data_IF_846083251012
#
_entry.id   IF_846083251012
#
_cell.length_a   1.000
_cell.length_b   1.000
_cell.length_c   1.000
_cell.angle_alpha   90.00
_cell.angle_beta   90.00
_cell.angle_gamma   90.00
#
_symmetry.space_group_name_H-M   'P 1'
#
loop_
_entity.id
_entity.type
_entity.pdbx_description
1 polymer ?
#
# COMPACT_ATOMS: atom_id res chain seq x y z
N UNK A 1 -4.81 -11.60 -27.71
CA UNK A 1 -5.22 -11.09 -26.74
C UNK A 1 -5.69 -11.10 -25.96
N UNK A 2 -6.04 -12.49 -25.33
CA UNK A 2 -6.85 -12.46 -23.97
C UNK A 2 -5.79 -12.72 -22.74
N UNK A 3 -4.54 -13.19 -23.06
CA UNK A 3 -3.58 -13.80 -22.00
C UNK A 3 -2.67 -12.45 -21.89
N UNK A 4 -2.78 -11.42 -22.72
CA UNK A 4 -1.53 -10.09 -22.63
C UNK A 4 -2.90 -9.20 -21.43
N UNK A 5 -4.81 -9.24 -21.85
CA UNK A 5 -5.32 -8.39 -20.70
C UNK A 5 -5.10 -9.02 -19.49
N UNK A 6 -5.54 -10.61 -19.53
CA UNK A 6 -5.29 -10.78 -18.24
C UNK A 6 -3.88 -10.63 -17.05
N UNK A 7 -2.56 -10.70 -18.00
CA UNK A 7 -1.56 -10.43 -17.50
C UNK A 7 -1.75 -8.46 -16.69
N UNK A 8 -2.04 -7.88 -17.51
CA UNK A 8 -2.57 -6.67 -17.59
C UNK A 8 -3.42 -5.99 -15.71
N UNK A 9 -4.61 -6.90 -16.11
CA UNK A 9 -5.75 -6.84 -15.05
C UNK A 9 -5.44 -7.75 -13.73
N UNK A 10 -4.31 -8.32 -13.78
CA UNK A 10 -3.86 -9.22 -12.77
C UNK A 10 -3.68 -8.55 -11.13
N UNK A 11 -2.62 -7.41 -11.78
CA UNK A 11 -2.13 -6.55 -10.26
C UNK A 11 -3.64 -5.95 -9.66
N UNK A 12 -4.49 -5.75 -10.74
CA UNK A 12 -5.36 -4.80 -9.90
C UNK A 12 -6.93 -6.21 -9.06
N UNK A 13 -6.84 -7.31 -10.15
CA UNK A 13 -7.48 -8.57 -9.48
C UNK A 13 -7.12 -8.23 -8.01
N UNK A 14 -5.66 -9.00 -8.21
CA UNK A 14 -5.08 -9.45 -7.07
C UNK A 14 -5.28 -7.70 -5.62
N UNK A 15 -5.11 -6.74 -6.03
CA UNK A 15 -5.33 -5.94 -5.24
C UNK A 15 -6.78 -5.80 -4.45
N UNK A 16 -7.87 -5.96 -5.53
CA UNK A 16 -9.16 -5.52 -4.97
C UNK A 16 -9.58 -6.71 -4.12
N UNK A 17 -9.49 -7.72 -4.81
CA UNK A 17 -10.00 -8.92 -4.04
C UNK A 17 -9.11 -9.96 -3.30
N UNK A 18 -7.84 -10.04 -3.32
CA UNK A 18 -6.78 -10.38 -2.59
C UNK A 18 -6.74 -10.06 -1.96
N UNK A 19 -6.35 -9.01 -1.95
CA UNK A 19 -5.44 -7.81 -0.64
C UNK A 19 -5.95 -7.60 0.21
N UNK A 20 -5.97 -8.01 1.79
CA UNK A 20 -7.06 -7.78 2.74
C UNK A 20 -7.09 -5.66 2.85
N UNK A 21 -7.91 -5.86 3.61
CA UNK A 21 -7.97 -3.95 3.79
C UNK A 21 -7.34 -3.48 4.74
N UNK A 22 -7.14 -4.64 6.20
CA UNK A 22 -5.74 -3.57 6.61
C UNK A 22 -4.10 -3.70 6.27
N UNK A 23 -3.74 -4.30 5.29
CA UNK A 23 -2.87 -4.88 4.51
C UNK A 23 -2.91 -3.39 3.63
N UNK A 24 -3.89 -3.30 2.83
CA UNK A 24 -4.12 -1.64 1.76
C UNK A 24 -3.82 -0.53 2.69
N UNK A 25 -4.34 -0.45 4.11
CA UNK A 25 -4.13 0.32 4.76
C UNK A 25 -2.62 0.92 5.40
N UNK A 26 -2.07 -0.25 5.67
CA UNK A 26 -0.70 -0.33 6.09
C UNK A 26 0.20 -0.08 4.58
N UNK A 27 0.01 -0.63 3.26
CA UNK A 27 0.78 -0.40 2.60
C UNK A 27 0.37 1.38 1.83
N UNK A 28 -0.49 1.81 2.06
CA UNK A 28 -0.32 3.02 2.09
C UNK A 28 0.63 4.07 3.41
N UNK A 29 1.13 3.84 4.12
CA UNK A 29 1.46 4.01 5.36
C UNK A 29 2.62 4.62 4.90
N UNK A 30 3.64 5.46 5.34
CA UNK A 30 4.69 5.25 5.39
C UNK A 30 5.85 4.49 6.13
N UNK A 31 6.95 4.40 5.70
CA UNK A 31 8.20 3.33 5.45
C UNK A 31 8.05 2.88 6.97
N UNK A 32 8.52 4.43 7.59
CA UNK A 32 8.68 4.17 9.18
C UNK A 32 7.18 3.09 9.92
N UNK A 33 6.49 3.86 9.72
CA UNK A 33 4.99 2.92 10.18
C UNK A 33 4.99 1.53 9.77
N UNK A 34 5.52 1.20 8.60
CA UNK A 34 5.41 -0.27 8.24
C UNK A 34 6.90 -1.27 8.57
N UNK A 35 7.87 -0.20 8.94
CA UNK A 35 8.85 -0.70 10.45
C UNK A 35 8.36 -0.81 11.43
N UNK A 36 7.72 -0.63 12.06
CA UNK A 36 7.15 -0.22 13.62
C UNK A 36 6.22 -1.34 13.55
N UNK A 37 5.16 -1.35 12.59
CA UNK A 37 4.29 -2.42 12.52
C UNK A 37 5.16 -3.89 12.81
N UNK A 38 5.26 -4.16 11.00
CA UNK A 38 6.24 -5.74 11.33
C UNK A 38 7.45 -5.02 12.57
N UNK A 39 7.58 -4.75 12.90
CA UNK A 39 8.61 -5.11 14.62
C UNK A 39 7.93 -5.84 15.84
N UNK A 40 6.89 -4.74 15.45
CA UNK A 40 5.10 -5.22 16.44
C UNK A 40 4.69 -6.31 16.54
N UNK A 41 4.76 -7.21 15.15
CA UNK A 41 3.65 -8.18 14.76
C UNK A 41 4.98 -9.38 15.34
N UNK A 42 6.73 -9.08 14.78
CA UNK A 42 7.30 -9.72 15.37
C UNK A 42 7.78 -10.11 16.87
N UNK A 43 7.90 -8.78 17.40
CA UNK A 43 7.73 -9.55 18.81
C UNK A 43 6.75 -10.41 19.89
N UNK A 44 5.64 -10.22 18.99
CA UNK A 44 4.48 -10.99 19.63
C UNK A 44 4.37 -12.82 18.50
N UNK A 45 5.09 -12.76 17.67
CA UNK A 45 4.72 -14.09 17.01
C UNK A 45 6.54 -15.03 17.32
N UNK A 46 7.59 -14.08 17.28
CA UNK A 46 8.77 -14.82 18.07
C UNK A 46 8.44 -15.11 19.43
N UNK A 47 8.02 -14.97 20.32
CA UNK A 47 7.03 -15.28 21.74
C UNK A 47 6.45 -16.28 21.48
N UNK A 48 5.44 -16.22 20.90
CA UNK A 48 4.62 -17.54 20.72
C UNK A 48 5.61 -18.76 19.80
N UNK A 49 6.71 -18.70 19.35
CA UNK A 49 7.04 -19.36 18.85
C UNK A 49 8.38 -20.07 19.47
N UNK A 50 8.93 -19.39 20.24
CA UNK A 50 9.92 -19.98 20.99
C UNK A 50 9.12 -20.99 22.45
N UNK A 51 7.62 -20.56 22.46
CA UNK A 51 6.94 -21.65 23.68
C UNK A 51 7.02 -22.36 22.56
N UNK A 52 6.16 -22.63 21.27
CA UNK A 52 5.78 -23.34 20.63
C UNK A 52 6.81 -24.71 21.00
N UNK A 53 8.12 -24.24 20.31
CA UNK A 53 9.57 -24.59 20.60
C UNK A 53 10.00 -25.31 21.58
N UNK A 54 9.38 -25.08 22.86
CA UNK A 54 9.40 -24.90 24.21
C UNK A 54 8.50 -26.75 24.51
N UNK A 55 7.40 -26.68 23.57
CA UNK A 55 6.60 -27.06 24.23
C UNK A 55 5.84 -28.38 23.77
N UNK A 56 6.21 -28.30 22.31
CA UNK A 56 6.47 -29.52 20.88
C UNK A 56 7.51 -29.35 20.28
N UNK A 57 8.94 -29.42 20.93
CA UNK A 57 9.84 -29.60 20.05
C UNK A 57 10.14 -30.75 18.95
N UNK A 58 9.35 -31.72 18.68
CA UNK A 58 9.91 -32.21 18.07
C UNK A 58 7.88 -32.36 17.35
N UNK A 59 7.06 -30.98 17.06
CA UNK A 59 6.28 -31.07 16.45
C UNK A 59 6.45 -29.91 15.02
N UNK A 60 5.81 -30.84 13.71
CA UNK A 60 5.65 -30.07 12.68
C UNK A 60 5.82 -28.38 12.67
N UNK A 61 6.29 -28.28 11.88
CA UNK A 61 6.18 -26.38 11.44
C UNK A 61 4.85 -26.11 11.01
N UNK A 62 3.88 -25.18 11.29
CA UNK A 62 3.03 -25.04 11.01
C UNK A 62 2.67 -23.94 9.46
N UNK A 63 1.97 -24.74 8.94
CA UNK A 63 2.09 -23.67 7.22
C UNK A 63 2.12 -22.62 6.98
N UNK A 64 1.65 -21.84 8.07
CA UNK A 64 1.91 -20.31 8.11
C UNK A 64 3.26 -19.77 8.43
N UNK A 65 3.93 -20.65 9.27
CA UNK A 65 5.64 -20.28 9.43
C UNK A 65 6.73 -21.01 8.14
N UNK A 66 6.13 -21.57 7.22
CA UNK A 66 7.08 -22.15 6.34
C UNK A 66 7.75 -21.51 5.80
N UNK A 67 7.99 -20.04 5.68
CA UNK A 67 8.45 -18.91 5.25
C UNK A 67 9.99 -18.70 5.54
N UNK A 68 9.94 -19.29 7.58
CA UNK A 68 11.06 -19.38 7.77
C UNK A 68 12.01 -20.45 8.06
N UNK A 69 11.63 -21.63 7.26
CA UNK A 69 11.98 -22.68 6.81
C UNK A 69 13.18 -22.75 5.66
N UNK A 70 12.80 -21.50 4.65
CA UNK A 70 13.13 -21.41 3.74
C UNK A 70 14.33 -20.36 3.94
N UNK A 71 13.95 -19.40 4.81
CA UNK A 71 15.14 -18.61 5.21
C UNK A 71 16.34 -19.51 5.98
N UNK A 72 16.11 -20.37 7.31
CA UNK A 72 16.86 -20.93 7.25
C UNK A 72 17.49 -21.82 7.02
N UNK A 73 17.14 -22.46 5.81
CA UNK A 73 17.80 -23.10 4.52
C UNK A 73 19.15 -22.22 3.83
N UNK A 74 18.70 -21.22 4.13
CA UNK A 74 19.62 -20.12 2.97
C UNK A 74 20.58 -19.80 4.00
N UNK A 75 20.50 -19.61 5.50
CA UNK A 75 21.71 -19.31 6.57
C UNK A 75 22.13 -21.00 6.80
N UNK A 76 21.65 -21.76 6.84
CA UNK A 76 22.57 -23.49 6.80
C UNK A 76 23.19 -23.46 5.70
N UNK A 77 23.28 -22.55 4.39
CA UNK A 77 23.80 -22.98 3.21
C UNK A 77 24.71 -21.98 3.05
N UNK A 78 24.17 -21.01 3.54
CA UNK A 78 25.70 -19.79 3.79
C UNK A 78 26.71 -20.33 4.99
N UNK A 79 25.95 -21.02 6.01
CA UNK A 79 27.19 -21.33 6.61
C UNK A 79 27.86 -22.80 6.46
N UNK A 80 27.46 -23.59 5.57
CA UNK A 80 28.70 -24.23 4.80
C UNK A 80 27.54 -25.77 5.95
N UNK A 81 26.72 -25.92 6.59
CA UNK A 81 26.07 -26.59 7.23
C UNK A 81 24.82 -27.68 6.35
N UNK A 82 24.51 -28.83 7.05
CA UNK A 82 23.50 -29.89 6.00
C UNK A 82 22.45 -29.15 6.38
N UNK A 83 21.24 -29.09 5.20
CA UNK A 83 19.75 -28.73 5.37
C UNK A 83 19.08 -30.04 6.13
N UNK A 84 18.16 -29.96 6.84
CA UNK A 84 17.50 -31.13 7.57
C UNK A 84 16.42 -31.43 6.70
N UNK A 85 16.28 -33.06 7.10
CA UNK A 85 14.94 -33.30 6.04
C UNK A 85 13.87 -33.00 6.40
N UNK A 86 13.89 -32.98 7.73
CA UNK A 86 12.34 -32.97 8.49
C UNK A 86 12.28 -31.54 9.36
N UNK A 87 11.60 -30.69 8.92
CA UNK A 87 11.77 -29.24 9.73
C UNK A 87 10.43 -29.32 10.92
N UNK A 88 10.89 -29.53 12.31
CA UNK A 88 10.64 -29.59 13.32
C UNK A 88 10.46 -28.00 13.69
N UNK A 89 9.78 -27.80 14.90
CA UNK A 89 10.18 -26.45 15.84
C UNK A 89 11.53 -26.54 16.40
N UNK A 90 12.50 -27.74 16.90
CA UNK A 90 13.51 -27.36 17.13
C UNK A 90 14.57 -27.17 16.33
N UNK A 91 14.22 -27.60 15.28
CA UNK A 91 15.00 -27.67 14.19
C UNK A 91 15.41 -26.31 13.30
N UNK A 92 14.08 -25.76 13.15
CA UNK A 92 13.37 -24.79 12.73
C UNK A 92 15.10 -23.89 13.88
N UNK A 93 14.33 -23.57 15.17
CA UNK A 93 15.16 -22.56 15.72
C UNK A 93 16.52 -22.82 15.98
N UNK A 94 17.14 -23.81 15.92
CA UNK A 94 18.73 -24.44 16.04
C UNK A 94 19.04 -23.82 14.44
N UNK A 95 18.37 -23.54 13.58
CA UNK A 95 19.11 -23.97 12.89
C UNK A 95 19.54 -21.84 12.68
N UNK A 96 19.28 -20.88 13.13
CA UNK A 96 19.30 -19.64 13.49
C UNK A 96 20.74 -19.41 14.34
N UNK A 97 21.63 -18.48 13.90
CA UNK A 97 22.92 -18.40 14.58
C UNK A 97 22.28 -17.79 16.18
N UNK A 98 21.62 -16.61 16.17
CA UNK A 98 20.99 -16.05 17.28
C UNK A 98 19.58 -15.75 17.22
N UNK A 99 19.03 -15.21 18.32
CA UNK A 99 17.77 -14.94 18.62
C UNK A 99 17.52 -13.44 17.48
N UNK A 100 18.55 -12.53 17.70
CA UNK A 100 18.44 -11.26 16.61
C UNK A 100 18.22 -12.16 15.23
N UNK A 101 18.67 -12.68 14.73
CA UNK A 101 18.72 -13.39 13.35
C UNK A 101 17.14 -13.83 13.09
N UNK A 102 16.67 -14.82 13.99
CA UNK A 102 15.06 -15.40 14.21
C UNK A 102 14.48 -14.02 13.68
N UNK A 103 14.72 -13.00 14.90
CA UNK A 103 13.81 -12.27 14.73
C UNK A 103 13.26 -10.91 13.47
N UNK A 104 14.39 -10.86 12.91
CA UNK A 104 15.08 -10.20 11.63
C UNK A 104 13.83 -10.94 10.98
N UNK A 105 14.13 -12.30 10.55
CA UNK A 105 13.41 -13.12 9.80
C UNK A 105 11.93 -13.16 9.44
N UNK A 106 11.18 -12.94 11.02
CA UNK A 106 10.03 -12.76 11.18
C UNK A 106 9.36 -11.29 10.74
N UNK A 107 10.52 -10.41 11.12
CA UNK A 107 10.22 -9.03 11.01
C UNK A 107 10.05 -8.84 9.61
N UNK A 108 10.78 -9.04 8.36
CA UNK A 108 11.09 -9.71 7.23
C UNK A 108 10.26 -10.10 6.57
N UNK A 109 9.62 -11.06 6.94
CA UNK A 109 8.40 -11.59 6.39
C UNK A 109 7.04 -10.25 6.23
N UNK A 110 6.55 -9.93 7.00
CA UNK A 110 5.72 -9.09 7.52
C UNK A 110 5.93 -7.67 6.50
N UNK A 111 7.34 -7.32 6.55
CA UNK A 111 7.73 -6.02 5.93
C UNK A 111 7.68 -6.39 4.53
N UNK A 112 8.37 -7.62 4.00
CA UNK A 112 8.18 -7.97 2.76
C UNK A 112 6.90 -8.37 1.81
N UNK A 113 5.95 -8.78 3.07
CA UNK A 113 4.39 -8.79 2.73
C UNK A 113 3.66 -7.14 2.14
N UNK A 114 4.19 -6.32 3.22
CA UNK A 114 3.26 -5.30 3.13
C UNK A 114 4.24 -3.78 2.01
N UNK A 115 5.41 -4.45 1.68
CA UNK A 115 5.83 -3.68 0.80
C UNK A 115 5.59 -4.58 -0.83
N UNK A 116 5.08 -5.64 -0.96
CA UNK A 116 4.46 -6.35 -2.11
C UNK A 116 3.29 -5.40 -2.32
N UNK A 117 2.47 -5.47 -1.26
CA UNK A 117 1.24 -5.15 -1.62
C UNK A 117 1.42 -3.40 -1.99
N UNK A 118 2.29 -2.74 -1.38
CA UNK A 118 2.50 -1.51 -1.56
C UNK A 118 3.34 -1.39 -3.39
N UNK A 119 3.82 -2.50 -3.67
CA UNK A 119 4.38 -2.35 -4.98
C UNK A 119 3.36 -2.56 -6.07
N UNK A 120 2.38 -3.71 -5.61
CA UNK A 120 1.10 -3.72 -6.39
C UNK A 120 0.16 -2.86 -6.17
N UNK A 121 -0.40 -1.98 -5.08
CA UNK A 121 -0.94 -0.84 -5.76
C UNK A 121 -0.55 0.31 -6.71
N UNK A 122 1.24 0.54 -7.09
CA UNK A 122 1.13 1.51 -7.41
C UNK A 122 1.27 1.03 -9.33
N UNK A 123 1.09 -0.65 -9.55
CA UNK A 123 0.37 -1.39 -10.71
C UNK A 123 -0.77 -1.18 -10.92
N UNK A 124 -1.78 -0.84 -10.28
CA UNK A 124 -3.31 -1.23 -9.87
C UNK A 124 -3.84 -0.06 -11.06
N UNK A 125 -4.60 -0.72 -11.96
CA UNK A 125 -5.60 0.23 -12.51
C UNK A 125 -6.08 0.67 -11.88
N UNK A 126 -5.90 2.71 -11.64
CA UNK A 126 -7.42 3.60 -11.00
C UNK A 126 -8.61 2.93 -11.99
N UNK A 127 -9.53 2.31 -11.33
CA UNK A 127 -10.84 2.38 -11.65
C UNK A 127 -11.20 3.69 -11.85
N UNK A 128 -11.63 4.72 -13.16
CA UNK A 128 -12.42 5.87 -13.15
C UNK A 128 -13.86 5.70 -12.33
N UNK A 129 -14.27 6.38 -11.85
CA UNK A 129 -15.69 7.24 -11.35
C UNK A 129 -16.62 6.20 -11.98
N UNK A 130 -16.38 5.91 -12.79
CA UNK A 130 -17.58 5.01 -13.73
C UNK A 130 -17.45 3.70 -13.12
N UNK A 131 -16.93 2.96 -12.35
CA UNK A 131 -16.42 1.67 -12.19
C UNK A 131 -16.11 1.48 -10.65
N UNK A 132 -16.12 2.90 -9.54
CA UNK A 132 -15.58 3.02 -8.58
C UNK A 132 -17.18 3.65 -7.85
N UNK A 133 -17.88 3.92 -9.26
CA UNK A 133 -18.89 4.91 -8.01
C UNK A 133 -18.41 6.47 -7.71
N UNK A 134 -19.25 7.47 -7.25
CA UNK A 134 -18.95 8.66 -6.61
C UNK A 134 -19.52 9.57 -7.27
N UNK A 135 -18.74 10.56 -6.79
CA UNK A 135 -19.72 11.78 -7.70
C UNK A 135 -18.62 12.82 -8.57
N UNK A 136 -19.07 13.53 -9.81
CA UNK A 136 -18.17 14.48 -10.54
C UNK A 136 -19.02 15.84 -10.32
N UNK A 137 -19.03 16.45 -10.17
CA UNK A 137 -18.82 17.88 -9.68
C UNK A 137 -18.13 18.96 -11.27
N UNK A 138 -19.09 19.69 -11.96
CA UNK A 138 -18.13 20.83 -12.81
C UNK A 138 -18.63 22.06 -12.12
N UNK A 139 -17.55 22.87 -12.08
CA UNK A 139 -17.38 23.94 -11.66
C UNK A 139 -17.01 25.16 -12.85
N UNK A 140 -18.22 26.02 -13.24
CA UNK A 140 -17.54 26.97 -14.07
C UNK A 140 -17.11 28.09 -13.22
N UNK A 141 -16.11 28.58 -13.72
CA UNK A 141 -15.67 30.09 -13.65
C UNK A 141 -16.55 31.00 -13.31
N UNK A 142 -16.84 32.15 -12.22
CA UNK A 142 -17.18 33.24 -12.41
C UNK A 142 -16.18 34.15 -12.27
N UNK A 143 -16.33 34.78 -13.31
CA UNK A 143 -15.34 36.72 -14.07
C UNK A 143 -16.06 37.64 -13.46
N UNK A 144 -17.03 37.63 -12.83
CA UNK A 144 -17.82 39.20 -12.66
C UNK A 144 -17.32 40.14 -11.63
N UNK A 145 -16.14 39.10 -11.00
CA UNK A 145 -15.66 40.10 -9.48
C UNK A 145 -14.26 40.14 -9.55
N UNK A 146 -14.01 40.02 -11.04
CA UNK A 146 -12.48 40.51 -11.96
C UNK A 146 -12.69 41.39 -12.37
N UNK A 147 -14.00 41.18 -13.27
CA UNK A 147 -14.38 42.23 -14.29
C UNK A 147 -14.67 44.14 -13.82
N UNK A 148 -15.57 43.67 -12.49
CA UNK A 148 -15.74 44.83 -11.37
C UNK A 148 -14.56 45.33 -11.07
N UNK A 149 -13.73 44.96 -10.55
CA UNK A 149 -12.45 45.26 -10.25
C UNK A 149 -11.27 45.79 -11.18
N UNK A 150 -11.07 45.28 -12.27
CA UNK A 150 -10.55 45.45 -13.92
C UNK A 150 -11.08 46.25 -14.59
N UNK A 151 -12.21 46.25 -14.83
CA UNK A 151 -13.15 47.11 -16.28
C UNK A 151 -13.08 45.89 -17.28
N UNK A 152 -12.70 45.02 -16.89
CA UNK A 152 -12.59 43.94 -18.44
C UNK A 152 -12.48 42.36 -18.13
N UNK A 153 -12.38 41.67 -18.74
CA UNK A 153 -12.59 40.41 -18.73
C UNK A 153 -11.01 39.76 -18.86
N UNK A 154 -10.78 38.83 -17.43
CA UNK A 154 -9.28 38.43 -17.60
C UNK A 154 -9.09 37.42 -19.11
N UNK A 155 -7.74 37.79 -19.64
CA UNK A 155 -7.24 37.12 -20.48
C UNK A 155 -6.57 35.57 -20.06
N UNK A 156 -6.73 34.58 -21.21
CA UNK A 156 -7.10 32.88 -20.87
C UNK A 156 -5.50 32.97 -20.01
N UNK A 157 -4.76 33.56 -20.09
CA UNK A 157 -3.39 33.21 -18.99
C UNK A 157 -4.01 33.66 -17.83
N UNK A 158 -4.36 34.76 -17.75
CA UNK A 158 -4.77 35.44 -16.24
C UNK A 158 -6.11 34.06 -15.87
N UNK A 159 -7.14 34.10 -16.59
CA UNK A 159 -8.21 32.90 -16.12
C UNK A 159 -7.40 31.74 -15.81
N UNK A 160 -6.67 31.02 -16.54
CA UNK A 160 -5.56 29.79 -15.80
C UNK A 160 -5.08 29.94 -14.81
N UNK A 161 -4.17 30.98 -14.32
CA UNK A 161 -3.35 31.24 -13.24
C UNK A 161 -4.48 31.21 -11.92
N UNK A 162 -6.03 32.13 -11.86
CA UNK A 162 -6.77 32.17 -11.02
C UNK A 162 -7.84 30.63 -10.62
N UNK A 163 -7.63 30.23 -11.57
CA UNK A 163 -8.52 28.59 -11.60
C UNK A 163 -7.11 27.83 -11.34
N UNK A 164 -6.16 28.19 -11.24
CA UNK A 164 -4.76 27.15 -10.65
C UNK A 164 -4.70 27.53 -8.55
N UNK A 165 -4.91 28.60 -8.64
CA UNK A 165 -5.01 29.31 -7.63
C UNK A 165 -5.91 28.50 -6.85
N UNK A 166 -7.51 28.47 -7.16
CA UNK A 166 -8.82 28.13 -6.63
C UNK A 166 -8.68 26.47 -6.96
N UNK A 167 -7.67 25.86 -7.48
CA UNK A 167 -7.86 24.50 -7.29
C UNK A 167 -6.54 24.07 -6.09
N UNK A 168 -6.18 24.86 -5.57
CA UNK A 168 -5.06 24.75 -4.61
C UNK A 168 -6.37 24.63 -3.17
N UNK A 169 -6.65 25.92 -3.47
CA UNK A 169 -7.44 26.54 -2.41
C UNK A 169 -9.07 25.18 -2.23
N UNK A 170 -9.39 24.53 -3.04
CA UNK A 170 -10.47 23.42 -3.00
C UNK A 170 -9.45 22.40 -2.74
N UNK A 171 -8.31 21.87 -3.14
CA UNK A 171 -7.66 20.77 -2.78
C UNK A 171 -7.29 20.68 -0.42
N UNK A 172 -6.79 22.25 -0.51
CA UNK A 172 -6.29 21.77 0.87
C UNK A 172 -8.45 21.76 1.88
N UNK A 173 -9.49 22.60 1.24
CA UNK A 173 -10.53 22.17 1.63
C UNK A 173 -10.93 20.61 2.09
N UNK A 174 -11.32 19.79 0.62
CA UNK A 174 -11.53 18.77 0.37
C UNK A 174 -10.29 17.69 0.96
N UNK A 175 -9.07 18.00 1.48
CA UNK A 175 -8.23 17.11 2.14
C UNK A 175 -8.66 17.43 3.51
N UNK A 176 -9.17 18.75 4.24
CA UNK A 176 -10.02 18.69 5.59
C UNK A 176 -11.10 17.96 6.14
N UNK A 177 -11.47 16.92 4.96
CA UNK A 177 -13.29 16.62 4.96
C UNK A 177 -12.88 15.31 4.86
N UNK A 178 -11.31 14.89 4.39
CA UNK A 178 -10.89 12.98 5.06
C UNK A 178 -11.06 12.62 3.82
N UNK A 179 -11.30 13.38 2.75
CA UNK A 179 -11.69 12.88 1.04
C UNK A 179 -10.45 11.77 1.22
N UNK A 180 -10.46 10.91 0.40
CA UNK A 180 -9.17 9.75 -0.18
C UNK A 180 -9.43 9.62 -1.30
N UNK A 181 -8.57 10.49 -1.97
CA UNK A 181 -7.83 10.41 -3.83
C UNK A 181 -8.63 11.78 -4.33
N UNK A 182 -9.15 12.92 -3.89
CA UNK A 182 -9.93 13.28 -5.16
C UNK A 182 -9.31 13.70 -6.14
N UNK A 183 -9.76 13.73 -7.35
CA UNK A 183 -8.87 14.06 -8.98
C UNK A 183 -9.93 15.55 -8.89
N UNK A 184 -8.88 17.04 -8.91
CA UNK A 184 -9.47 18.21 -9.16
C UNK A 184 -8.23 18.72 -10.09
N UNK A 185 -9.00 19.37 -11.43
CA UNK A 185 -7.85 19.42 -12.31
C UNK A 185 -9.03 20.33 -13.11
N UNK A 186 -8.27 21.09 -14.29
CA UNK A 186 -8.84 22.08 -14.94
C UNK A 186 -9.57 21.12 -16.16
N UNK A 187 -10.73 21.58 -16.37
CA UNK A 187 -11.08 21.23 -17.90
C UNK A 187 -11.70 22.53 -18.95
N UNK A 188 -11.01 21.74 -19.89
CA UNK A 188 -11.20 23.13 -20.77
C UNK A 188 -10.11 24.32 -20.35
N UNK A 189 -10.98 25.77 -20.77
CA UNK A 189 -10.34 27.13 -20.42
C UNK A 189 -10.81 27.73 -19.00
N UNK A 190 -12.00 27.05 -18.51
CA UNK A 190 -12.91 28.06 -17.60
C UNK A 190 -13.78 26.80 -16.76
N UNK A 191 -13.38 25.64 -16.54
CA UNK A 191 -13.81 25.00 -15.46
C UNK A 191 -12.53 23.87 -14.96
N UNK A 192 -13.56 24.08 -13.77
CA UNK A 192 -12.52 22.91 -12.48
C UNK A 192 -13.66 21.70 -12.59
N UNK A 193 -12.69 20.46 -12.81
CA UNK A 193 -13.67 19.59 -12.82
C UNK A 193 -12.93 18.73 -11.21
N UNK A 194 -14.14 18.20 -10.20
CA UNK A 194 -13.53 17.77 -8.99
C UNK A 194 -14.86 16.22 -8.95
N UNK A 195 -13.68 15.44 -9.53
CA UNK A 195 -14.15 14.00 -9.27
C UNK A 195 -13.44 12.90 -7.91
N UNK A 196 -14.44 13.04 -6.98
CA UNK A 196 -14.47 11.97 -5.65
C UNK A 196 -14.88 10.94 -5.83
N UNK A 197 -14.27 9.75 -5.70
CA UNK A 197 -14.26 8.51 -5.48
C UNK A 197 -15.42 7.91 -4.33
N UNK A 198 -16.24 7.00 -4.77
CA UNK A 198 -17.08 6.83 -3.45
C UNK A 198 -16.30 5.51 -2.75
N UNK A 199 -16.64 5.31 -1.76
CA UNK A 199 -16.47 4.40 -0.85
C UNK A 199 -16.29 2.94 -1.10
#
# INVERSE_FOLDING_TARGET
MAVVASLLLYPTVKWYVFTPQSIKELAAGSNLQIREYSRGQASRDVRVLKDMAKTTPDGEVDKEFKYLEKKAKEILKSNGKSVPSDWTWYTLLSSFPDEATFFDAVEESYRVEIMNAKNLSQRVLNLGLDLRGGMSILLDADTTVFEEKNGRVPTEEELTALLTEDIDVLSMRIDQFGVTEPDIRLQGKDQILIEIPGE
#
